data_IF_032854642420
#
_entry.id   IF_032854642420
#
_cell.length_a   1.000
_cell.length_b   1.000
_cell.length_c   1.000
_cell.angle_alpha   90.00
_cell.angle_beta   90.00
_cell.angle_gamma   90.00
#
_symmetry.space_group_name_H-M   'P 1'
#
loop_
_entity.id
_entity.type
_entity.pdbx_description
1 polymer ?
#
# COMPACT_ATOMS: atom_id res chain seq x y z
N UNK A 1 11.39 35.99 -0.68
CA UNK A 1 11.45 35.33 0.52
C UNK A 1 10.02 34.55 0.80
N UNK A 2 10.24 33.59 0.06
CA UNK A 2 8.66 32.42 0.18
C UNK A 2 9.04 31.26 1.63
N UNK A 3 8.21 31.35 1.86
CA UNK A 3 7.56 30.34 2.97
C UNK A 3 8.22 28.85 2.55
N UNK A 4 8.36 28.41 1.45
CA UNK A 4 8.98 27.02 0.54
C UNK A 4 9.90 27.14 1.07
N UNK A 5 10.78 27.93 1.41
CA UNK A 5 12.53 27.62 1.53
C UNK A 5 12.62 27.26 3.27
N UNK A 6 11.78 27.61 4.04
CA UNK A 6 12.08 27.00 5.48
C UNK A 6 11.42 25.73 5.47
N UNK A 7 11.09 24.99 4.94
CA UNK A 7 10.91 23.65 5.08
C UNK A 7 11.40 22.43 4.82
N UNK A 8 13.27 23.01 4.39
CA UNK A 8 14.13 22.24 3.55
C UNK A 8 14.96 21.81 5.45
N UNK A 9 14.72 21.57 6.48
CA UNK A 9 15.52 20.84 7.79
C UNK A 9 14.55 19.64 7.99
N UNK A 10 15.48 18.75 7.66
CA UNK A 10 15.26 17.47 8.65
C UNK A 10 13.91 16.81 8.44
N UNK A 11 13.45 16.65 7.97
CA UNK A 11 12.80 14.65 7.70
C UNK A 11 11.97 14.41 6.17
N UNK A 12 12.48 13.46 5.71
CA UNK A 12 11.83 12.85 4.00
C UNK A 12 9.95 13.00 4.33
N UNK A 13 9.61 14.35 4.07
CA UNK A 13 8.01 13.89 3.47
C UNK A 13 7.95 13.43 2.51
N UNK A 14 7.62 12.37 2.48
CA UNK A 14 7.19 11.28 1.69
C UNK A 14 5.59 11.92 1.32
N UNK A 15 5.36 12.14 -0.27
CA UNK A 15 4.25 12.76 -0.52
C UNK A 15 3.43 11.72 0.09
N UNK A 16 2.55 12.14 1.41
CA UNK A 16 1.40 11.24 1.73
C UNK A 16 0.80 10.80 0.55
N UNK A 17 0.42 9.63 0.23
CA UNK A 17 -0.11 8.98 -0.82
C UNK A 17 -1.65 9.17 -0.37
N UNK A 18 -2.59 9.89 -1.03
CA UNK A 18 -3.85 9.81 -0.37
C UNK A 18 -4.44 8.58 -0.03
N UNK A 19 -4.33 7.73 -0.68
CA UNK A 19 -4.99 7.07 -0.11
C UNK A 19 -3.86 5.34 -0.28
N UNK A 20 -3.88 4.86 1.34
CA UNK A 20 -2.63 3.68 1.32
C UNK A 20 -3.43 2.28 1.95
N UNK A 21 -2.74 1.25 1.43
CA UNK A 21 -3.76 -0.42 1.95
C UNK A 21 -3.47 -0.97 2.60
N UNK A 22 -4.36 -1.45 3.33
CA UNK A 22 -4.14 -2.51 4.33
C UNK A 22 -4.70 -3.63 3.81
N UNK A 23 -3.30 -4.70 4.22
CA UNK A 23 -3.03 -5.91 3.60
C UNK A 23 -2.88 -6.57 4.60
N UNK A 24 -3.68 -7.86 4.35
CA UNK A 24 -3.66 -8.93 5.84
C UNK A 24 -2.77 -10.69 4.77
N UNK A 25 -2.18 -10.19 6.37
CA UNK A 25 -0.69 -11.54 5.78
C UNK A 25 -1.60 -12.94 5.59
N UNK A 26 -1.26 -13.96 5.34
CA UNK A 26 -1.63 -15.34 5.15
C UNK A 26 -1.76 -16.08 6.80
N UNK A 27 -0.53 -15.46 7.72
CA UNK A 27 -0.74 -15.86 9.07
C UNK A 27 -2.00 -14.89 9.53
N UNK A 28 -2.16 -13.75 9.23
CA UNK A 28 -3.29 -13.01 10.04
C UNK A 28 -3.26 -11.34 10.30
N UNK A 29 -1.32 -11.60 10.09
CA UNK A 29 -1.12 -10.23 10.61
C UNK A 29 -1.24 -8.97 9.25
N UNK A 30 -1.52 -8.04 9.64
CA UNK A 30 -2.19 -7.16 8.86
C UNK A 30 -0.89 -5.53 8.48
N UNK A 31 -0.49 -5.52 7.29
CA UNK A 31 0.64 -4.30 6.77
C UNK A 31 -0.21 -3.21 5.91
N UNK A 32 -0.03 -1.56 6.32
CA UNK A 32 -0.45 -0.91 5.97
C UNK A 32 0.41 -0.46 4.62
N UNK A 33 0.47 -0.87 3.28
CA UNK A 33 1.51 0.05 2.32
C UNK A 33 0.50 1.45 1.63
N UNK A 34 1.59 2.12 1.52
CA UNK A 34 1.22 3.30 0.48
C UNK A 34 1.37 2.81 -1.20
N UNK A 35 2.38 1.93 -2.03
CA UNK A 35 2.72 1.61 -2.35
C UNK A 35 2.34 -0.15 -2.76
N UNK A 36 1.17 -0.41 -2.90
CA UNK A 36 0.78 -2.36 -3.11
C UNK A 36 1.42 -3.01 -4.31
N UNK A 37 1.74 -2.04 -5.25
CA UNK A 37 2.62 -2.65 -6.58
C UNK A 37 4.15 -3.16 -5.86
N UNK A 38 4.58 -2.27 -5.40
CA UNK A 38 5.86 -2.59 -4.21
C UNK A 38 5.68 -3.71 -3.44
N UNK A 39 4.96 -3.77 -2.77
CA UNK A 39 4.73 -4.54 -1.58
C UNK A 39 4.23 -6.02 -2.83
N UNK A 40 3.66 -6.17 -3.86
CA UNK A 40 3.70 -7.70 -4.63
C UNK A 40 4.83 -7.63 -4.99
N UNK A 41 5.44 -6.85 -5.77
CA UNK A 41 6.65 -7.51 -6.38
C UNK A 41 7.79 -7.88 -5.15
N UNK A 42 8.29 -7.66 -3.72
CA UNK A 42 8.83 -7.82 -2.89
C UNK A 42 8.28 -9.25 -2.21
N UNK A 43 7.06 -9.85 -2.32
CA UNK A 43 6.58 -10.58 -2.30
C UNK A 43 6.12 -11.79 -2.94
N UNK A 44 6.82 -12.07 -4.38
CA UNK A 44 6.28 -12.52 -5.31
C UNK A 44 4.73 -12.89 -5.52
N UNK A 45 4.04 -11.53 -5.16
CA UNK A 45 2.36 -11.80 -5.61
C UNK A 45 2.27 -10.73 -7.55
N UNK A 46 1.02 -11.41 -7.75
CA UNK A 46 0.40 -10.74 -9.05
C UNK A 46 -0.44 -9.70 -8.38
N UNK A 47 0.06 -8.69 -9.22
CA UNK A 47 -0.73 -7.16 -8.61
C UNK A 47 -2.18 -7.28 -8.94
N UNK A 48 -2.25 -8.13 -10.13
CA UNK A 48 -3.89 -7.79 -11.25
C UNK A 48 -4.27 -8.96 -10.39
N UNK A 49 -4.07 -10.04 -9.46
CA UNK A 49 -4.95 -10.22 -8.38
C UNK A 49 -5.10 -9.94 -7.17
N UNK A 50 -4.48 -9.41 -7.02
CA UNK A 50 -4.11 -8.76 -5.40
C UNK A 50 -5.55 -7.24 -5.87
N UNK A 51 -5.48 -7.01 -7.17
CA UNK A 51 -6.47 -5.86 -7.19
C UNK A 51 -7.84 -6.49 -7.53
N UNK A 52 -7.98 -7.53 -7.76
CA UNK A 52 -9.42 -8.40 -7.62
C UNK A 52 -9.71 -8.71 -6.58
N UNK A 53 -8.84 -9.07 -5.63
CA UNK A 53 -9.38 -9.12 -4.10
C UNK A 53 -9.90 -7.94 -3.61
N UNK A 54 -9.19 -6.83 -3.69
CA UNK A 54 -9.84 -5.62 -3.65
C UNK A 54 -11.21 -5.39 -4.34
N UNK A 55 -11.08 -5.77 -5.08
CA UNK A 55 -12.77 -5.20 -5.88
C UNK A 55 -13.82 -6.49 -5.42
N UNK A 56 -13.26 -7.52 -4.80
CA UNK A 56 -14.27 -8.57 -4.37
C UNK A 56 -14.82 -9.48 -5.47
N UNK A 57 -13.71 -9.49 -6.23
CA UNK A 57 -14.02 -10.39 -7.65
C UNK A 57 -13.23 -11.96 -7.33
N UNK A 58 -12.11 -11.89 -6.53
CA UNK A 58 -11.02 -12.55 -6.02
C UNK A 58 -11.34 -12.57 -4.59
N UNK A 59 -11.48 -13.65 -3.70
CA UNK A 59 -11.43 -13.34 -2.63
C UNK A 59 -10.35 -13.45 -1.44
N UNK A 60 -9.15 -14.44 -2.35
CA UNK A 60 -8.33 -14.23 -1.62
C UNK A 60 -6.93 -14.49 -2.72
N UNK A 61 -5.81 -13.96 -2.60
CA UNK A 61 -4.40 -14.26 -3.61
C UNK A 61 -3.36 -15.20 -2.74
N UNK A 62 -2.94 -16.21 -3.16
CA UNK A 62 -2.43 -16.79 -1.76
C UNK A 62 -2.33 -16.99 -0.30
N UNK A 63 -3.38 -16.64 0.04
CA UNK A 63 -3.63 -16.39 1.61
C UNK A 63 -3.62 -14.97 1.94
N UNK A 64 -2.99 -13.70 1.06
CA UNK A 64 -3.59 -12.58 1.32
C UNK A 64 -4.94 -11.98 0.76
N UNK A 65 -5.16 -10.91 1.69
CA UNK A 65 -6.19 -10.20 1.59
C UNK A 65 -5.87 -8.47 1.46
N UNK A 66 -6.40 -8.19 0.83
CA UNK A 66 -6.52 -6.04 0.76
C UNK A 66 -7.44 -5.89 0.58
N UNK A 67 -7.66 -4.17 0.51
CA UNK A 67 -8.48 -3.56 1.15
C UNK A 67 -8.12 -2.15 1.27
N UNK A 68 -8.27 -1.34 -0.02
CA UNK A 68 -8.03 0.61 -0.23
C UNK A 68 -8.71 1.06 1.15
N UNK A 69 -7.80 2.19 1.84
CA UNK A 69 -8.10 2.82 2.87
C UNK A 69 -7.94 4.51 2.58
N UNK A 70 -8.92 5.12 2.85
CA UNK A 70 -8.89 6.62 2.67
C UNK A 70 -8.14 7.76 3.98
#
# INVERSE_FOLDING_TARGET
MSIREYLLGEENVSIVSKYCWLVILPNGDEIVCDNLKKFCEDNDLNCNYMYNVNKGILLEHNGYWCHRIY
#
